data_IF_840063739939
#
_entry.id   IF_840063739939
#
_cell.length_a   1.000
_cell.length_b   1.000
_cell.length_c   1.000
_cell.angle_alpha   90.00
_cell.angle_beta   90.00
_cell.angle_gamma   90.00
#
_symmetry.space_group_name_H-M   'P 1'
#
loop_
_entity.id
_entity.type
_entity.pdbx_description
1 polymer ?
#
# COMPACT_ATOMS: atom_id res chain seq x y z
N UNK A 1 41.25 -4.05 -12.39
CA UNK A 1 40.75 -4.10 -10.47
C UNK A 1 40.40 -3.03 -9.54
N UNK A 2 40.17 -1.65 -9.94
CA UNK A 2 39.23 -0.33 -10.10
C UNK A 2 38.21 -0.28 -10.20
N UNK A 3 37.13 -0.73 -10.95
CA UNK A 3 36.28 -0.64 -11.94
C UNK A 3 34.95 -0.79 -10.97
N UNK A 4 35.09 -1.92 -10.24
CA UNK A 4 34.14 -2.65 -9.11
C UNK A 4 33.33 -1.44 -7.28
N UNK A 5 34.97 -1.22 -7.39
CA UNK A 5 34.75 -0.03 -6.24
C UNK A 5 33.84 1.14 -6.38
N UNK A 6 34.23 2.30 -7.47
CA UNK A 6 33.65 3.07 -7.90
C UNK A 6 31.80 2.72 -8.65
N UNK A 7 31.65 2.00 -8.53
CA UNK A 7 30.30 1.89 -8.89
C UNK A 7 28.88 1.59 -7.57
N UNK A 8 29.92 0.98 -6.66
CA UNK A 8 28.93 1.12 -5.15
C UNK A 8 29.01 2.22 -4.46
N UNK A 9 29.84 3.02 -4.18
CA UNK A 9 29.60 4.13 -4.16
C UNK A 9 28.62 5.07 -4.41
N UNK A 10 28.75 4.89 -5.70
CA UNK A 10 27.34 6.01 -6.46
C UNK A 10 26.44 5.30 -6.09
N UNK A 11 25.59 4.17 -6.19
CA UNK A 11 24.50 3.74 -5.86
C UNK A 11 23.91 4.11 -3.94
N UNK A 12 24.83 4.10 -3.31
CA UNK A 12 24.51 3.70 -1.83
C UNK A 12 24.38 5.65 -2.11
N UNK A 13 24.97 6.43 -2.46
CA UNK A 13 24.87 8.09 -2.46
C UNK A 13 23.59 8.40 -3.17
N UNK A 14 23.14 7.71 -4.11
CA UNK A 14 22.00 7.94 -4.38
C UNK A 14 20.80 7.29 -3.70
N UNK A 15 21.19 6.40 -3.13
CA UNK A 15 19.94 5.60 -2.42
C UNK A 15 19.41 6.51 -0.77
N UNK A 16 20.67 7.13 -0.07
CA UNK A 16 20.76 8.43 1.25
C UNK A 16 19.64 9.00 0.58
N UNK A 17 19.59 10.04 -0.93
CA UNK A 17 19.09 10.72 -1.52
C UNK A 17 17.43 10.82 -1.26
N UNK A 18 17.50 9.83 -1.72
CA UNK A 18 15.48 8.70 -1.66
C UNK A 18 15.47 8.71 -0.72
N UNK A 19 15.67 9.10 0.80
CA UNK A 19 15.54 8.81 2.19
C UNK A 19 15.20 10.32 2.85
N UNK A 20 15.80 11.11 2.17
CA UNK A 20 15.66 12.85 2.81
C UNK A 20 14.27 12.94 3.44
N UNK A 21 13.16 12.67 2.87
CA UNK A 21 11.79 12.88 3.56
C UNK A 21 11.70 12.42 5.10
N UNK A 22 12.54 11.02 5.00
CA UNK A 22 12.66 10.62 6.67
C UNK A 22 12.98 11.29 7.77
N UNK A 23 12.35 11.25 9.22
CA UNK A 23 12.96 11.73 10.34
C UNK A 23 14.09 11.17 10.56
N UNK A 24 14.75 11.66 11.24
CA UNK A 24 16.11 11.07 11.52
C UNK A 24 16.50 9.33 12.48
N UNK A 25 15.18 9.52 13.42
CA UNK A 25 15.08 8.19 13.78
C UNK A 25 14.63 7.03 12.76
N UNK A 26 14.09 7.14 11.57
CA UNK A 26 14.00 6.35 10.27
C UNK A 26 14.59 6.39 9.82
N UNK A 27 15.97 7.57 9.59
CA UNK A 27 17.12 7.23 8.49
C UNK A 27 18.45 6.28 9.43
N UNK A 28 18.10 5.96 10.32
CA UNK A 28 19.07 5.05 11.40
C UNK A 28 18.27 3.31 10.70
N UNK A 29 17.41 3.22 10.81
CA UNK A 29 16.30 1.88 10.60
C UNK A 29 16.77 1.96 9.56
N UNK A 30 16.39 2.92 8.24
CA UNK A 30 16.86 2.67 6.79
C UNK A 30 18.07 2.18 6.44
N UNK A 31 19.28 3.00 6.90
CA UNK A 31 20.62 2.54 7.09
C UNK A 31 20.50 0.86 7.40
N UNK A 32 20.13 0.64 8.32
CA UNK A 32 20.53 -0.87 8.49
C UNK A 32 19.87 -2.06 7.36
N UNK A 33 18.76 -1.57 6.79
CA UNK A 33 18.19 -2.58 5.49
C UNK A 33 18.98 -1.98 4.50
N UNK A 34 19.18 -0.82 4.26
CA UNK A 34 20.15 -0.38 2.89
C UNK A 34 21.30 -1.31 3.00
N UNK A 35 22.39 -1.24 4.07
CA UNK A 35 23.55 -2.67 4.46
C UNK A 35 22.46 -4.05 3.94
N UNK A 36 21.51 -4.75 4.05
CA UNK A 36 21.23 -5.90 3.52
C UNK A 36 20.95 -6.29 1.95
N UNK A 37 20.75 -4.80 1.47
CA UNK A 37 20.68 -4.82 -0.29
C UNK A 37 22.04 -5.35 -1.14
N UNK A 38 23.16 -5.08 -0.33
CA UNK A 38 24.38 -5.60 -1.01
C UNK A 38 24.57 -6.80 -0.87
N UNK A 39 25.26 -7.31 -2.53
CA UNK A 39 25.07 -8.48 -3.29
C UNK A 39 25.78 -9.88 -2.72
N UNK A 40 26.45 -9.67 -1.77
CA UNK A 40 26.64 -10.95 -0.71
C UNK A 40 26.59 -11.18 0.33
N UNK A 41 26.36 -12.79 0.76
CA UNK A 41 25.75 -13.58 1.52
C UNK A 41 26.55 -13.19 3.02
N UNK A 42 28.15 -13.03 2.58
CA UNK A 42 28.99 -12.88 3.76
C UNK A 42 28.91 -11.31 4.07
N UNK A 43 28.67 -10.31 3.24
CA UNK A 43 28.84 -8.99 3.34
C UNK A 43 27.58 -8.63 4.39
N UNK A 44 26.10 -9.33 4.03
CA UNK A 44 24.89 -9.13 4.40
C UNK A 44 25.29 -9.82 6.42
N UNK A 45 25.72 -10.85 6.20
CA UNK A 45 26.15 -11.30 7.82
C UNK A 45 26.97 -10.84 8.26
N UNK A 46 28.13 -9.73 7.98
CA UNK A 46 29.08 -9.05 8.29
C UNK A 46 28.28 -7.71 8.42
N UNK A 47 27.45 -7.08 7.63
CA UNK A 47 26.60 -5.95 7.97
C UNK A 47 25.27 -6.33 9.31
N UNK A 48 24.88 -7.30 9.19
CA UNK A 48 24.49 -7.62 10.59
C UNK A 48 25.05 -7.27 11.39
N UNK A 49 26.41 -8.48 11.71
CA UNK A 49 27.11 -7.99 12.66
C UNK A 49 27.97 -6.27 12.99
N UNK A 50 28.19 -5.98 12.25
CA UNK A 50 28.82 -4.55 11.97
C UNK A 50 27.45 -4.15 12.52
N UNK A 51 25.82 -3.75 12.23
CA UNK A 51 25.09 -2.86 12.77
C UNK A 51 24.56 -3.29 14.54
N UNK A 52 25.15 -4.22 14.57
CA UNK A 52 24.56 -5.03 16.12
C UNK A 52 26.31 -4.68 16.66
N UNK A 53 27.41 -4.25 16.27
CA UNK A 53 28.94 -3.86 16.72
C UNK A 53 28.46 -2.40 16.51
N UNK A 54 28.38 -1.73 15.73
CA UNK A 54 28.10 -0.31 15.34
C UNK A 54 26.72 0.80 16.34
N UNK A 55 27.71 1.95 16.48
CA UNK A 55 27.24 2.63 18.14
C UNK A 55 25.56 3.48 17.58
N UNK A 56 25.21 2.75 16.46
CA UNK A 56 23.69 3.22 16.34
C UNK A 56 22.16 3.37 17.20
N UNK A 57 22.62 3.19 18.43
CA UNK A 57 22.42 3.75 19.08
C UNK A 57 22.47 5.14 20.00
N UNK A 58 23.91 5.62 19.50
CA UNK A 58 24.02 7.28 19.72
C UNK A 58 23.32 7.96 19.60
N UNK A 59 22.42 7.57 18.36
CA UNK A 59 21.36 8.70 17.52
C UNK A 59 20.16 8.13 18.11
N UNK A 60 19.59 6.70 19.17
CA UNK A 60 18.31 6.00 19.01
C UNK A 60 17.44 7.10 19.82
N UNK A 61 16.42 7.21 19.42
CA UNK A 61 15.89 8.61 20.15
C UNK A 61 14.41 7.19 20.92
N UNK A 62 13.94 8.05 22.45
CA UNK A 62 13.10 7.04 23.04
C UNK A 62 11.94 7.49 22.50
N UNK A 63 11.06 6.35 21.40
CA UNK A 63 9.97 6.74 21.02
C UNK A 63 8.35 7.15 21.93
N UNK A 64 8.81 7.60 23.34
CA UNK A 64 7.60 7.51 24.15
C UNK A 64 7.86 8.78 24.51
N UNK A 65 9.29 9.17 25.27
CA UNK A 65 9.46 10.80 25.47
C UNK A 65 10.43 11.76 24.54
N UNK A 66 11.21 10.73 23.86
CA UNK A 66 11.93 11.61 22.49
C UNK A 66 13.49 12.09 22.87
N UNK A 67 13.53 11.28 24.07
CA UNK A 67 14.67 11.39 24.82
C UNK A 67 15.79 10.79 24.01
N UNK A 68 17.05 11.30 23.97
CA UNK A 68 18.20 10.29 22.80
C UNK A 68 19.07 9.45 24.12
N UNK A 69 18.80 9.73 25.77
CA UNK A 69 19.41 8.82 26.41
C UNK A 69 18.21 7.72 26.79
N UNK A 70 19.47 7.05 26.32
CA UNK A 70 18.75 5.15 25.66
C UNK A 70 19.93 4.33 25.61
N UNK A 71 19.86 3.11 26.32
CA UNK A 71 20.97 2.27 26.54
C UNK A 71 20.18 0.72 25.80
N UNK A 72 21.36 0.13 25.29
CA UNK A 72 21.20 -1.21 25.66
C UNK A 72 20.39 -2.16 26.82
N UNK A 73 19.51 -2.95 26.71
CA UNK A 73 19.00 -3.37 28.10
C UNK A 73 19.01 -5.05 27.54
N UNK A 74 19.87 -5.80 27.58
CA UNK A 74 19.64 -6.91 27.28
C UNK A 74 19.14 -7.44 25.45
N UNK A 75 19.00 -8.54 25.15
CA UNK A 75 18.21 -9.33 24.40
C UNK A 75 17.20 -10.46 24.50
N UNK A 76 16.37 -10.65 24.15
CA UNK A 76 15.01 -11.34 24.13
C UNK A 76 14.92 -11.89 22.75
N UNK A 77 14.18 -13.26 22.22
CA UNK A 77 14.01 -13.17 21.22
C UNK A 77 14.93 -13.02 20.07
N UNK A 78 16.05 -13.22 20.32
CA UNK A 78 17.40 -12.81 19.16
C UNK A 78 17.22 -11.40 18.77
N UNK A 79 16.30 -10.35 19.79
CA UNK A 79 16.23 -8.82 19.21
C UNK A 79 16.72 -8.24 20.43
N UNK A 80 17.73 -7.46 19.96
CA UNK A 80 17.88 -6.11 20.99
C UNK A 80 16.94 -5.51 21.49
N UNK A 81 17.31 -5.26 22.75
CA UNK A 81 16.41 -4.45 23.70
C UNK A 81 16.88 -2.75 23.83
N UNK A 82 16.26 -1.97 23.57
CA UNK A 82 16.78 -0.41 24.75
C UNK A 82 15.93 -0.26 25.85
N UNK A 83 16.37 0.55 26.47
CA UNK A 83 15.84 1.26 27.91
C UNK A 83 16.00 2.80 27.83
N UNK A 84 14.95 3.50 27.85
CA UNK A 84 15.37 5.24 27.87
C UNK A 84 15.90 5.05 29.45
N UNK A 85 16.80 6.29 29.78
CA UNK A 85 17.19 6.64 31.00
C UNK A 85 15.99 7.29 31.15
N UNK A 86 15.49 8.04 30.77
CA UNK A 86 14.76 8.82 31.43
C UNK A 86 13.84 8.93 31.88
N UNK A 87 13.06 8.04 30.95
CA UNK A 87 11.11 7.51 31.14
C UNK A 87 10.79 5.72 31.63
N UNK A 88 12.40 5.29 31.30
CA UNK A 88 12.61 3.99 31.92
C UNK A 88 11.71 3.14 31.02
N UNK A 89 11.30 3.76 29.48
CA UNK A 89 10.84 2.59 28.53
C UNK A 89 11.45 1.46 28.02
N UNK A 90 10.97 0.43 27.52
CA UNK A 90 11.91 -0.66 27.29
C UNK A 90 11.11 -0.71 25.96
N UNK A 91 12.17 -0.28 24.92
CA UNK A 91 11.46 -1.24 23.31
C UNK A 91 12.39 -1.66 22.78
N UNK A 92 12.23 -1.96 21.50
CA UNK A 92 13.11 -2.48 20.48
C UNK A 92 12.79 -1.65 19.07
N UNK A 93 13.70 -1.92 17.84
CA UNK A 93 13.80 -1.12 16.42
C UNK A 93 12.23 -1.08 16.14
N UNK A 94 11.53 -2.36 16.63
CA UNK A 94 10.22 -2.77 15.62
C UNK A 94 9.17 -2.25 16.25
N UNK A 95 9.31 -1.72 17.69
CA UNK A 95 8.13 -1.29 18.79
C UNK A 95 7.46 -0.25 18.33
N UNK A 96 7.77 0.29 17.47
CA UNK A 96 6.91 1.70 16.83
C UNK A 96 7.24 1.50 15.22
N UNK A 97 7.02 0.42 14.90
CA UNK A 97 6.90 0.17 13.04
C UNK A 97 5.85 -0.93 12.68
N UNK A 98 5.19 -0.93 11.49
CA UNK A 98 4.30 -1.66 11.18
C UNK A 98 4.92 -2.96 11.56
N UNK A 99 5.97 -3.34 11.59
CA UNK A 99 6.40 -4.69 12.32
C UNK A 99 6.08 -5.01 13.67
N UNK A 100 5.65 -3.97 14.51
CA UNK A 100 5.28 -4.61 15.78
C UNK A 100 4.33 -5.82 16.35
N UNK A 101 4.55 -5.94 16.80
CA UNK A 101 4.57 -7.76 17.21
C UNK A 101 4.77 -8.83 16.05
N UNK A 102 5.58 -8.72 15.63
CA UNK A 102 5.92 -9.89 14.27
C UNK A 102 7.64 -10.22 14.68
N UNK A 103 7.03 -11.44 14.87
CA UNK A 103 8.45 -12.21 15.50
C UNK A 103 8.94 -13.12 14.12
N UNK A 104 8.88 -12.76 13.44
CA UNK A 104 9.28 -13.15 12.10
C UNK A 104 11.18 -12.83 12.58
N UNK A 105 12.28 -12.87 12.06
CA UNK A 105 13.28 -12.47 11.45
C UNK A 105 13.85 -11.33 10.32
N UNK A 106 14.91 -11.55 10.26
CA UNK A 106 15.26 -10.60 9.09
C UNK A 106 15.01 -11.44 7.75
N UNK A 107 15.57 -12.35 7.57
CA UNK A 107 15.94 -12.51 6.66
C UNK A 107 14.21 -13.06 5.79
N UNK A 108 13.18 -13.75 6.92
CA UNK A 108 12.16 -13.59 6.16
C UNK A 108 11.45 -12.46 5.99
N UNK A 109 11.13 -11.70 6.84
CA UNK A 109 10.80 -10.07 6.28
C UNK A 109 11.30 -9.75 5.01
N UNK A 110 12.80 -9.63 4.81
CA UNK A 110 13.53 -9.43 3.38
C UNK A 110 12.44 -10.33 2.58
N UNK A 111 12.94 -12.12 2.80
CA UNK A 111 12.10 -12.57 1.27
C UNK A 111 10.72 -12.28 1.12
N UNK A 112 9.73 -12.33 2.49
CA UNK A 112 8.31 -11.68 2.29
C UNK A 112 8.30 -10.45 1.36
N UNK A 113 8.95 -9.29 1.38
CA UNK A 113 8.88 -8.01 1.13
C UNK A 113 9.29 -8.38 -0.68
N UNK A 114 10.77 -8.70 -0.66
CA UNK A 114 10.94 -9.18 -2.14
C UNK A 114 10.20 -10.45 -3.21
N UNK A 115 9.07 -11.42 -2.29
CA UNK A 115 8.40 -11.53 -3.00
C UNK A 115 6.94 -10.82 -3.22
N UNK A 116 6.64 -10.19 -2.51
CA UNK A 116 5.53 -9.30 -2.55
C UNK A 116 5.85 -7.90 -3.89
N UNK A 117 6.77 -7.69 -3.79
CA UNK A 117 7.01 -6.51 -4.98
C UNK A 117 6.34 -7.47 -6.07
N UNK A 118 6.43 -8.55 -6.60
CA UNK A 118 5.96 -9.45 -7.83
C UNK A 118 4.91 -9.80 -7.74
N UNK A 119 3.87 -9.56 -6.62
CA UNK A 119 2.45 -10.46 -6.05
C UNK A 119 2.27 -11.51 -6.18
N UNK A 120 3.36 -11.77 -5.40
CA UNK A 120 2.98 -13.23 -5.36
C UNK A 120 2.19 -14.12 -4.24
N UNK A 121 1.45 -15.36 -4.65
CA UNK A 121 0.71 -15.47 -3.96
C UNK A 121 0.86 -15.62 -2.26
N UNK A 122 -0.14 -16.08 -1.79
CA UNK A 122 -0.09 -15.73 -0.39
C UNK A 122 0.84 -17.28 0.04
N UNK A 123 0.09 -18.44 -0.81
CA UNK A 123 0.82 -19.58 -0.35
C UNK A 123 1.63 -19.77 -0.90
N UNK A 124 2.14 -19.21 -2.30
CA UNK A 124 3.67 -18.82 -2.34
C UNK A 124 4.57 -18.20 -1.28
N UNK A 125 4.60 -17.55 -0.91
CA UNK A 125 5.23 -16.63 0.15
C UNK A 125 5.14 -17.82 1.55
N UNK A 126 4.59 -18.10 1.84
CA UNK A 126 4.19 -18.85 3.31
C UNK A 126 5.19 -20.34 3.16
N UNK A 127 4.98 -20.81 1.83
CA UNK A 127 5.60 -22.29 1.91
C UNK A 127 7.36 -21.68 1.59
N UNK A 128 7.61 -20.37 0.95
CA UNK A 128 9.20 -20.22 0.92
C UNK A 128 9.71 -19.67 2.02
N UNK A 129 8.43 -18.62 3.05
CA UNK A 129 9.56 -18.63 4.06
C UNK A 129 9.56 -19.13 5.57
N UNK A 130 8.52 -20.52 5.21
CA UNK A 130 8.24 -22.02 6.32
C UNK A 130 7.11 -20.48 7.43
N UNK A 131 6.27 -20.44 7.09
CA UNK A 131 5.03 -19.83 8.32
C UNK A 131 3.77 -20.13 8.04
N UNK A 132 2.89 -20.03 8.26
CA UNK A 132 1.33 -20.25 8.28
C UNK A 132 0.58 -19.48 7.47
N UNK A 133 -0.31 -19.42 6.65
CA UNK A 133 -0.74 -19.15 6.04
C UNK A 133 -1.54 -17.68 6.70
N UNK A 134 -2.51 -17.42 7.62
CA UNK A 134 -2.56 -16.46 8.34
C UNK A 134 -1.59 -15.54 9.03
N UNK A 135 0.00 -15.66 8.78
CA UNK A 135 0.40 -14.92 9.71
C UNK A 135 1.08 -14.49 7.66
N UNK A 136 1.47 -15.15 6.72
CA UNK A 136 1.50 -14.01 5.70
C UNK A 136 0.61 -13.41 5.37
N UNK A 137 -1.21 -13.43 5.71
CA UNK A 137 -1.84 -12.66 5.36
C UNK A 137 -1.79 -11.31 6.11
N UNK A 138 -1.39 -11.71 7.62
CA UNK A 138 -1.13 -10.65 8.50
C UNK A 138 -0.22 -9.49 8.01
N UNK A 139 0.96 -10.32 7.48
CA UNK A 139 2.30 -9.75 6.92
C UNK A 139 1.63 -8.52 5.58
N UNK A 140 1.30 -8.89 4.70
CA UNK A 140 0.35 -8.47 3.76
C UNK A 140 -0.55 -7.38 4.25
N UNK A 141 -1.42 -7.48 4.94
CA UNK A 141 -1.77 -6.19 5.64
C UNK A 141 -0.98 -5.31 6.29
N UNK A 142 -0.24 -5.72 7.24
CA UNK A 142 0.77 -4.83 8.05
C UNK A 142 1.63 -3.89 7.12
N UNK A 143 1.89 -4.79 5.71
CA UNK A 143 2.32 -3.66 4.38
C UNK A 143 1.71 -2.45 3.34
N UNK A 144 0.29 -3.05 3.31
CA UNK A 144 0.06 -2.43 2.64
C UNK A 144 -1.45 -1.17 3.41
N UNK A 145 -1.44 -1.65 5.00
CA UNK A 145 -1.53 -0.58 5.52
C UNK A 145 -0.76 0.70 5.83
N UNK A 146 0.65 0.46 5.87
CA UNK A 146 1.54 1.67 5.91
C UNK A 146 1.24 1.98 4.83
N UNK A 147 0.84 2.04 3.49
CA UNK A 147 0.11 2.80 2.38
C UNK A 147 -1.20 3.42 2.43
N UNK A 148 -1.58 3.88 3.60
CA UNK A 148 -2.86 3.96 4.20
C UNK A 148 -3.17 5.72 3.40
N UNK A 149 -2.09 5.96 3.12
CA UNK A 149 -2.26 7.72 3.29
C UNK A 149 -1.45 7.84 1.92
N UNK A 150 -0.79 7.06 1.24
CA UNK A 150 0.05 6.99 -0.11
C UNK A 150 -0.60 8.22 -1.15
N UNK A 151 -1.76 7.80 -1.28
CA UNK A 151 -2.44 8.21 -2.46
C UNK A 151 -2.96 10.12 -1.83
N UNK A 152 -2.93 10.24 -0.85
CA UNK A 152 -3.30 11.55 -0.57
C UNK A 152 -2.24 12.22 -0.58
N UNK A 153 -0.83 12.20 -0.79
CA UNK A 153 0.23 12.80 -1.18
C UNK A 153 0.70 13.15 -2.71
N UNK A 154 -0.18 12.09 -3.42
CA UNK A 154 -0.31 12.16 -5.14
C UNK A 154 -1.14 13.54 -5.62
N UNK A 155 -0.38 14.55 -6.26
CA UNK A 155 -1.19 15.43 -7.12
C UNK A 155 -0.98 15.03 -8.79
N UNK A 156 -2.20 14.85 -9.04
CA UNK A 156 -2.04 14.97 -10.72
C UNK A 156 -1.43 16.24 -11.69
N UNK A 157 -0.98 15.82 -12.97
CA UNK A 157 -0.74 17.26 -13.69
C UNK A 157 -0.50 16.18 -14.74
N UNK A 158 -0.67 17.76 -15.74
CA UNK A 158 -0.69 17.34 -17.67
C UNK A 158 -2.14 16.66 -18.39
N UNK A 159 -1.37 15.74 -18.48
CA UNK A 159 -2.84 15.02 -19.00
C UNK A 159 -3.80 13.50 -18.27
N UNK A 160 -4.88 13.88 -17.92
CA UNK A 160 -4.80 12.80 -16.63
C UNK A 160 -6.51 12.45 -17.02
N UNK A 161 -6.33 11.03 -17.08
CA UNK A 161 -7.45 10.14 -17.28
C UNK A 161 -8.13 9.35 -16.16
N UNK A 162 -9.40 9.42 -16.69
CA UNK A 162 -10.47 9.11 -15.25
C UNK A 162 -11.41 8.22 -15.76
N UNK A 163 -11.79 7.28 -14.89
CA UNK A 163 -13.14 6.48 -15.19
C UNK A 163 -13.67 6.22 -14.12
N UNK A 164 -14.59 4.98 -13.84
CA UNK A 164 -15.33 4.49 -12.70
C UNK A 164 -15.05 2.98 -13.12
N UNK A 165 -14.63 1.96 -12.15
CA UNK A 165 -14.35 0.80 -12.41
C UNK A 165 -15.43 0.01 -11.26
N UNK A 166 -15.85 -1.02 -11.83
CA UNK A 166 -17.09 -1.53 -10.64
C UNK A 166 -16.39 -3.14 -10.62
N UNK A 167 -16.32 -3.24 -8.99
CA UNK A 167 -16.19 -4.82 -8.73
C UNK A 167 -17.05 -5.98 -7.99
N UNK A 168 -17.52 -7.15 -8.20
CA UNK A 168 -18.92 -7.81 -7.70
C UNK A 168 -18.30 -7.11 -6.00
N UNK A 169 -19.10 -7.08 -5.12
CA UNK A 169 -19.06 -6.89 -3.53
C UNK A 169 -18.51 -8.27 -3.24
N UNK A 170 -17.33 -8.42 -2.28
CA UNK A 170 -16.85 -9.60 -1.28
C UNK A 170 -16.90 -9.50 -0.38
N UNK A 171 -17.88 -10.71 0.02
CA UNK A 171 -18.33 -10.74 1.61
C UNK A 171 -17.18 -11.34 2.59
N UNK A 172 -16.44 -12.32 1.99
CA UNK A 172 -15.96 -12.99 2.67
C UNK A 172 -14.98 -12.94 4.26
N UNK A 173 -15.10 -11.80 4.47
CA UNK A 173 -15.10 -11.01 5.73
C UNK A 173 -15.79 -11.46 6.95
N UNK A 174 -16.94 -11.90 5.90
CA UNK A 174 -18.24 -12.08 6.95
C UNK A 174 -19.00 -10.70 7.03
N UNK A 175 -19.24 -9.78 6.44
CA UNK A 175 -19.84 -8.60 5.75
C UNK A 175 -20.86 -8.65 5.36
N UNK A 176 -21.63 -10.16 5.26
CA UNK A 176 -22.87 -10.31 4.47
C UNK A 176 -24.30 -9.68 5.09
N UNK A 177 -24.46 -9.30 4.21
CA UNK A 177 -26.05 -9.29 4.12
C UNK A 177 -27.01 -10.44 3.76
N UNK A 178 -27.91 -10.16 5.10
CA UNK A 178 -28.94 -11.34 5.64
C UNK A 178 -29.32 -11.72 4.51
N UNK A 179 -29.80 -11.06 3.32
CA UNK A 179 -30.25 -11.87 1.97
C UNK A 179 -29.47 -12.19 1.08
N UNK A 180 -28.49 -12.31 1.25
CA UNK A 180 -27.66 -12.71 -0.24
C UNK A 180 -28.02 -14.33 -0.47
N UNK A 181 -28.83 -14.27 -1.73
CA UNK A 181 -28.76 -15.53 -1.87
C UNK A 181 -27.41 -15.94 -2.58
N UNK A 182 -27.21 -17.53 -2.84
CA UNK A 182 -25.91 -18.15 -3.51
C UNK A 182 -26.01 -18.39 -4.89
N UNK A 183 -24.65 -18.04 -5.31
CA UNK A 183 -24.89 -17.64 -6.55
C UNK A 183 -24.96 -18.85 -7.61
N UNK A 184 -25.92 -19.28 -8.17
CA UNK A 184 -26.19 -19.94 -9.22
C UNK A 184 -25.41 -20.13 -10.80
N UNK A 185 -25.60 -20.92 -10.98
CA UNK A 185 -24.89 -20.96 -12.90
C UNK A 185 -25.70 -20.99 -14.00
N UNK A 186 -25.71 -19.94 -14.85
CA UNK A 186 -27.10 -19.86 -15.78
C UNK A 186 -27.66 -18.88 -15.08
N UNK A 187 -27.88 -17.75 -15.47
CA UNK A 187 -28.28 -16.57 -15.16
C UNK A 187 -29.55 -15.62 -16.02
N UNK A 188 -30.63 -15.10 -15.73
CA UNK A 188 -31.85 -14.67 -15.97
C UNK A 188 -31.89 -13.22 -15.57
N UNK A 189 -32.27 -12.44 -16.77
CA UNK A 189 -32.06 -11.02 -16.80
C UNK A 189 -32.36 -10.15 -15.22
N UNK A 190 -32.92 -10.82 -14.46
CA UNK A 190 -33.05 -10.17 -13.36
C UNK A 190 -31.97 -10.30 -12.21
N UNK A 191 -31.26 -11.60 -12.79
CA UNK A 191 -30.28 -11.89 -11.82
C UNK A 191 -29.09 -10.54 -12.49
N UNK A 192 -28.80 -10.78 -13.46
CA UNK A 192 -28.03 -9.86 -14.00
C UNK A 192 -28.47 -8.35 -13.57
N UNK A 193 -29.20 -7.52 -13.58
CA UNK A 193 -29.91 -6.48 -13.00
C UNK A 193 -29.37 -6.36 -11.11
N UNK A 194 -30.22 -7.55 -10.55
CA UNK A 194 -29.51 -7.67 -9.10
C UNK A 194 -27.71 -7.53 -8.84
N UNK A 195 -27.09 -8.04 -10.06
CA UNK A 195 -25.83 -8.14 -9.67
C UNK A 195 -24.85 -6.84 -9.98
N UNK A 196 -25.57 -5.89 -11.21
CA UNK A 196 -25.61 -4.35 -10.83
C UNK A 196 -25.79 -3.82 -9.65
N UNK A 197 -26.58 -4.21 -9.12
CA UNK A 197 -26.80 -3.39 -7.63
C UNK A 197 -25.86 -3.38 -6.62
N UNK A 198 -25.38 -4.38 -6.77
CA UNK A 198 -24.77 -5.30 -5.52
C UNK A 198 -23.04 -4.86 -5.55
N UNK A 199 -22.54 -3.86 -6.54
CA UNK A 199 -21.28 -3.33 -7.09
C UNK A 199 -20.22 -2.61 -5.92
N UNK A 200 -19.08 -2.77 -5.93
CA UNK A 200 -18.86 -1.55 -5.53
C UNK A 200 -18.22 -0.98 -6.41
N UNK A 201 -18.23 0.37 -6.75
CA UNK A 201 -17.45 1.81 -7.48
C UNK A 201 -15.90 2.04 -6.94
N UNK A 202 -15.22 2.04 -7.91
CA UNK A 202 -14.01 2.58 -7.36
C UNK A 202 -13.66 3.86 -8.67
N UNK A 203 -13.64 5.12 -8.02
CA UNK A 203 -12.88 6.23 -9.04
C UNK A 203 -11.19 5.84 -9.12
N UNK A 204 -10.91 6.25 -10.25
CA UNK A 204 -10.00 5.59 -10.65
C UNK A 204 -9.40 7.09 -11.85
N UNK A 205 -7.73 7.41 -11.49
CA UNK A 205 -7.64 8.35 -12.13
C UNK A 205 -6.05 8.67 -12.35
N UNK A 206 -5.42 8.29 -13.16
CA UNK A 206 -4.12 8.41 -13.77
C UNK A 206 -3.29 9.44 -14.50
N UNK A 207 -1.86 9.97 -14.57
CA UNK A 207 -1.70 10.89 -15.56
C UNK A 207 -0.65 10.38 -16.40
N UNK A 208 -0.01 10.93 -17.15
CA UNK A 208 1.21 10.68 -17.59
C UNK A 208 2.77 10.69 -16.85
N UNK A 209 2.97 11.14 -15.69
CA UNK A 209 3.31 11.37 -14.43
C UNK A 209 3.95 9.99 -13.80
N UNK A 210 2.89 8.84 -13.82
CA UNK A 210 3.33 7.73 -13.23
C UNK A 210 2.24 7.81 -11.66
N UNK A 211 1.57 9.35 -11.60
CA UNK A 211 0.59 9.17 -10.30
C UNK A 211 -0.48 8.90 -11.02
N UNK A 212 -1.64 7.48 -9.80
CA UNK A 212 -2.54 7.36 -10.07
C UNK A 212 -3.64 7.14 -8.36
N UNK A 213 -4.65 7.48 -8.26
CA UNK A 213 -5.33 7.66 -7.66
C UNK A 213 -6.64 6.46 -7.83
N UNK A 214 -7.01 5.90 -6.69
CA UNK A 214 -7.56 4.17 -6.78
C UNK A 214 -8.37 4.40 -5.25
N UNK A 215 -10.01 5.23 -5.54
CA UNK A 215 -10.55 5.03 -4.30
C UNK A 215 -12.22 4.84 -4.46
N UNK A 216 -12.09 3.67 -3.49
CA UNK A 216 -13.50 3.24 -3.34
C UNK A 216 -14.63 4.26 -2.88
N UNK A 217 -15.84 4.22 -3.60
CA UNK A 217 -16.85 5.16 -3.11
C UNK A 217 -17.51 4.26 -1.84
N UNK A 218 -17.76 4.87 -0.98
CA UNK A 218 -18.90 4.54 -0.14
C UNK A 218 -20.47 4.30 -0.71
N UNK A 219 -20.88 3.08 -0.39
CA UNK A 219 -22.07 2.66 -0.61
C UNK A 219 -23.14 3.63 -0.11
N UNK A 220 -24.14 3.93 -1.33
CA UNK A 220 -25.40 4.64 -0.49
C UNK A 220 -25.19 6.23 -0.21
N UNK A 221 -24.29 6.66 -0.83
CA UNK A 221 -23.74 8.09 -0.26
C UNK A 221 -23.59 8.68 -1.64
N UNK A 222 -23.48 9.77 -1.85
CA UNK A 222 -23.82 10.32 -3.58
C UNK A 222 -22.67 10.28 -4.15
N UNK A 223 -22.71 9.94 -5.44
CA UNK A 223 -22.02 9.78 -6.39
C UNK A 223 -21.56 10.92 -6.75
N UNK A 224 -21.84 11.80 -7.19
CA UNK A 224 -21.13 13.48 -7.76
C UNK A 224 -20.24 14.20 -6.31
N UNK A 225 -20.75 14.42 -5.35
CA UNK A 225 -20.13 14.54 -4.01
C UNK A 225 -19.04 13.79 -3.72
N UNK A 226 -18.78 12.65 -3.59
CA UNK A 226 -17.58 11.58 -3.83
C UNK A 226 -16.61 11.92 -4.86
N UNK A 227 -16.99 12.23 -6.18
CA UNK A 227 -16.10 12.39 -7.06
C UNK A 227 -15.52 13.79 -7.31
N UNK A 228 -16.28 14.88 -5.81
CA UNK A 228 -15.28 16.10 -6.18
C UNK A 228 -14.58 16.04 -5.38
N UNK A 229 -14.89 15.27 -4.12
CA UNK A 229 -13.88 14.61 -3.47
C UNK A 229 -12.62 14.27 -3.45
N UNK A 230 -13.34 13.14 -4.43
CA UNK A 230 -11.82 12.55 -4.88
C UNK A 230 -11.04 13.61 -5.94
N UNK A 231 -11.35 14.19 -6.47
CA UNK A 231 -10.30 15.44 -7.40
C UNK A 231 -10.16 16.76 -6.60
N UNK A 232 -10.83 17.57 -5.60
CA UNK A 232 -10.70 18.33 -4.91
C UNK A 232 -9.69 18.31 -4.55
N UNK A 233 -8.36 19.13 -4.67
CA UNK A 233 -6.98 19.88 -4.43
C UNK A 233 -5.79 18.22 -4.69
N UNK A 234 -6.21 18.01 -5.99
CA UNK A 234 -5.33 16.64 -5.94
C UNK A 234 -5.02 16.82 -7.93
N UNK A 235 -5.21 17.61 -8.15
CA UNK A 235 -4.64 17.90 -9.67
C UNK A 235 -4.43 19.56 -9.97
N UNK A 236 -3.20 19.45 -10.60
CA UNK A 236 -2.73 20.70 -10.77
C UNK A 236 -3.46 21.58 -11.78
N UNK A 237 -2.99 22.89 -11.66
CA UNK A 237 -3.74 23.63 -12.73
C UNK A 237 -3.32 23.39 -13.87
N UNK A 238 -4.23 23.66 -14.96
CA UNK A 238 -3.84 23.59 -16.30
C UNK A 238 -3.58 22.68 -17.11
N UNK A 239 -4.23 21.64 -16.00
CA UNK A 239 -3.90 19.78 -16.61
C UNK A 239 -5.70 19.61 -17.88
N UNK A 240 -4.95 18.78 -18.47
CA UNK A 240 -6.03 18.30 -19.04
C UNK A 240 -7.06 16.94 -18.53
N UNK A 241 -8.29 16.89 -18.92
CA UNK A 241 -8.76 15.96 -17.91
C UNK A 241 -9.35 15.57 -19.13
N UNK A 242 -9.53 13.81 -19.57
CA UNK A 242 -9.73 12.81 -20.61
C UNK A 242 -10.78 11.67 -19.98
N UNK A 243 -12.01 11.69 -20.12
CA UNK A 243 -13.29 10.61 -19.67
C UNK A 243 -14.02 10.66 -20.63
N UNK A 244 -15.00 9.37 -19.58
CA UNK A 244 -16.06 8.84 -20.62
C UNK A 244 -16.89 10.61 -20.78
N UNK A 245 -18.34 10.14 -21.64
CA UNK A 245 -19.49 10.97 -21.51
C UNK A 245 -20.62 11.06 -20.47
N UNK A 246 -19.53 11.00 -19.21
CA UNK A 246 -20.70 10.86 -17.89
C UNK A 246 -20.56 12.29 -17.70
N UNK A 247 -21.66 12.98 -17.55
CA UNK A 247 -22.19 14.34 -17.34
C UNK A 247 -21.60 14.96 -16.14
N UNK A 248 -21.51 14.39 -15.22
CA UNK A 248 -20.74 15.31 -13.58
C UNK A 248 -19.34 15.51 -13.88
N UNK A 249 -18.50 14.73 -14.78
CA UNK A 249 -16.85 15.27 -15.60
C UNK A 249 -16.72 16.54 -15.96
N UNK A 250 -17.67 17.15 -16.38
CA UNK A 250 -18.06 18.57 -16.77
C UNK A 250 -17.34 19.68 -15.85
N UNK A 251 -18.50 19.46 -14.70
CA UNK A 251 -18.42 20.29 -13.43
C UNK A 251 -16.94 19.81 -12.65
N UNK A 252 -16.43 18.69 -12.83
CA UNK A 252 -15.17 18.26 -12.21
C UNK A 252 -14.04 18.71 -12.58
N UNK A 253 -14.14 19.28 -14.04
CA UNK A 253 -13.06 19.93 -15.13
C UNK A 253 -13.32 21.42 -14.39
N UNK A 254 -14.47 22.34 -13.96
CA UNK A 254 -14.36 23.09 -13.64
C UNK A 254 -14.23 23.61 -12.22
N UNK A 255 -14.56 22.75 -11.67
CA UNK A 255 -13.87 22.81 -10.36
C UNK A 255 -12.42 22.70 -9.99
N UNK A 256 -11.45 21.81 -10.64
CA UNK A 256 -10.64 21.93 -10.95
C UNK A 256 -9.76 22.58 -11.64
N UNK A 257 -10.07 23.36 -12.08
CA UNK A 257 -10.03 24.25 -13.43
C UNK A 257 -8.66 23.68 -14.39
N UNK A 258 -9.38 22.93 -15.16
CA UNK A 258 -8.91 21.39 -16.31
C UNK A 258 -9.80 21.74 -17.75
N UNK A 259 -8.83 21.99 -18.64
CA UNK A 259 -9.50 21.56 -19.91
C UNK A 259 -10.11 20.18 -20.03
N UNK A 260 -11.20 20.20 -20.21
CA UNK A 260 -12.43 18.59 -20.59
C UNK A 260 -12.38 18.27 -21.92
N UNK A 261 -11.93 17.00 -22.13
CA UNK A 261 -12.09 16.05 -23.06
C UNK A 261 -12.81 14.88 -22.49
N UNK A 262 -14.05 14.87 -23.48
CA UNK A 262 -14.67 13.72 -23.54
C UNK A 262 -15.23 13.23 -24.60
N UNK A 263 -15.13 11.49 -24.46
CA UNK A 263 -15.77 10.79 -25.48
C UNK A 263 -17.03 11.16 -25.89
N UNK A 264 -16.95 11.61 -27.37
CA UNK A 264 -18.14 11.49 -27.54
C UNK A 264 -18.85 9.80 -28.37
N UNK A 265 -18.77 9.11 -28.23
CA UNK A 265 -19.12 7.56 -28.60
C UNK A 265 -18.93 7.70 -30.29
N UNK A 266 -17.94 8.56 -31.01
CA UNK A 266 -18.15 8.04 -32.87
C UNK A 266 -17.41 7.22 -32.86
N UNK A 267 -17.65 5.98 -33.50
CA UNK A 267 -17.17 4.48 -33.76
C UNK A 267 -15.61 4.77 -34.23
N UNK A 268 -15.03 5.57 -33.73
CA UNK A 268 -13.40 5.87 -33.89
C UNK A 268 -13.35 5.41 -31.88
N UNK A 269 -12.43 4.69 -31.90
CA UNK A 269 -11.52 4.44 -30.46
C UNK A 269 -10.54 5.35 -30.41
N UNK A 270 -10.81 6.42 -29.64
CA UNK A 270 -9.46 7.26 -29.62
C UNK A 270 -8.35 6.40 -28.62
N UNK A 271 -6.81 7.36 -29.19
CA UNK A 271 -5.78 6.81 -28.11
C UNK A 271 -5.95 6.53 -26.10
N UNK A 272 -6.43 7.76 -26.62
CA UNK A 272 -6.76 8.38 -24.95
C UNK A 272 -7.86 7.62 -24.33
N UNK A 273 -8.93 7.45 -25.22
CA UNK A 273 -9.41 5.96 -24.43
C UNK A 273 -9.26 4.83 -24.35
N UNK A 274 -8.45 4.48 -25.68
CA UNK A 274 -7.62 3.24 -25.01
C UNK A 274 -6.63 3.10 -23.74
N UNK A 275 -6.32 4.43 -23.32
CA UNK A 275 -5.49 4.34 -22.03
C UNK A 275 -5.82 3.88 -21.29
N UNK A 276 -7.47 4.84 -20.68
CA UNK A 276 -8.17 4.78 -19.86
C UNK A 276 -8.57 2.95 -19.90
N UNK A 277 -8.66 2.15 -20.91
CA UNK A 277 -9.17 1.15 -21.18
C UNK A 277 -7.99 -0.25 -20.87
N UNK A 278 -6.80 0.19 -20.87
CA UNK A 278 -6.09 -0.43 -20.67
C UNK A 278 -5.74 -0.31 -19.33
N UNK A 279 -5.25 0.67 -18.84
CA UNK A 279 -5.39 1.29 -17.29
C UNK A 279 -6.22 0.39 -15.97
N UNK A 280 -7.66 0.61 -16.76
CA UNK A 280 -8.83 0.19 -16.09
C UNK A 280 -8.62 -1.66 -16.15
N UNK A 281 -8.10 -1.99 -17.14
CA UNK A 281 -8.26 -3.92 -17.50
C UNK A 281 -6.92 -4.35 -16.26
N UNK A 282 -6.25 -3.41 -16.42
CA UNK A 282 -4.80 -3.59 -15.63
C UNK A 282 -5.28 -4.01 -14.47
N UNK A 283 -5.78 -2.64 -13.63
CA UNK A 283 -6.33 -2.80 -12.08
C UNK A 283 -7.19 -3.73 -12.04
N UNK A 284 -7.97 -4.26 -12.68
CA UNK A 284 -8.98 -5.29 -12.83
C UNK A 284 -8.78 -6.65 -12.56
N UNK A 285 -7.64 -6.57 -13.59
CA UNK A 285 -6.52 -8.14 -13.71
C UNK A 285 -6.02 -7.87 -12.54
N UNK A 286 -5.34 -7.38 -11.51
CA UNK A 286 -4.63 -7.13 -10.29
C UNK A 286 -5.49 -7.44 -9.20
N UNK A 287 -6.50 -7.12 -9.30
CA UNK A 287 -7.94 -7.40 -8.26
C UNK A 287 -8.46 -9.23 -8.27
N UNK A 288 -9.27 -8.71 -9.73
CA UNK A 288 -10.01 -10.37 -9.88
C UNK A 288 -9.00 -11.50 -10.16
N UNK A 289 -7.77 -11.38 -10.83
CA UNK A 289 -6.59 -12.28 -11.33
C UNK A 289 -5.75 -13.18 -10.74
N UNK A 290 -4.89 -11.90 -9.94
CA UNK A 290 -3.83 -11.77 -9.26
C UNK A 290 -4.04 -11.94 -7.94
N UNK A 291 -4.63 -11.16 -6.88
CA UNK A 291 -5.20 -11.75 -6.17
C UNK A 291 -6.39 -11.60 -5.68
N UNK A 292 -6.65 -12.84 -6.49
CA UNK A 292 -8.51 -13.75 -5.91
C UNK A 292 -8.55 -13.46 -4.51
N UNK A 293 -10.41 -12.88 -4.62
CA UNK A 293 -10.97 -13.42 -3.45
C UNK A 293 -11.20 -11.86 -2.82
N UNK A 294 -10.06 -11.27 -2.60
CA UNK A 294 -10.17 -10.24 -1.59
C UNK A 294 -11.61 -9.71 -1.22
N UNK A 295 -11.46 -9.36 0.09
CA UNK A 295 -12.89 -8.93 0.65
C UNK A 295 -12.76 -7.72 0.10
N UNK A 296 -14.29 -7.08 0.40
CA UNK A 296 -14.54 -5.85 0.16
C UNK A 296 -13.74 -4.67 0.99
N UNK A 297 -13.81 -5.36 2.59
CA UNK A 297 -13.38 -4.40 3.29
C UNK A 297 -11.85 -4.17 3.30
N UNK A 298 -11.18 -4.74 2.51
CA UNK A 298 -9.63 -4.55 2.18
C UNK A 298 -9.26 -4.21 1.21
N UNK A 299 -10.27 -3.83 -0.05
CA UNK A 299 -10.13 -3.43 -1.45
C UNK A 299 -9.43 -1.86 -1.61
N UNK A 300 -9.42 -1.05 -0.44
CA UNK A 300 -9.25 -0.34 -0.45
C UNK A 300 -7.45 -0.32 0.07
N UNK A 301 -7.13 -1.36 0.79
CA UNK A 301 -5.48 -1.37 0.78
C UNK A 301 -5.12 -2.09 -0.36
N UNK A 302 -5.50 -3.13 -0.77
CA UNK A 302 -4.79 -3.55 -2.04
C UNK A 302 -4.91 -2.40 -3.43
N UNK A 303 -5.64 -1.61 -3.41
CA UNK A 303 -5.13 0.08 -4.20
C UNK A 303 -4.68 0.84 -4.14
N UNK A 304 -4.45 1.05 -3.07
CA UNK A 304 -3.53 1.72 -2.20
C UNK A 304 -1.66 0.77 -2.94
N UNK A 305 -1.62 -0.57 -2.58
CA UNK A 305 -0.49 -1.18 -2.74
C UNK A 305 -0.21 -1.10 -4.71
N UNK A 306 -1.07 -1.27 -5.08
CA UNK A 306 -1.46 -1.23 -6.64
C UNK A 306 -0.46 0.27 -7.64
N UNK A 307 -1.28 1.48 -6.75
CA UNK A 307 -1.07 3.13 -6.70
C UNK A 307 0.63 2.98 -6.31
N UNK A 308 1.03 2.69 -5.72
CA UNK A 308 2.09 2.62 -4.75
C UNK A 308 3.07 1.94 -5.90
N UNK A 309 3.15 0.95 -6.11
CA UNK A 309 3.75 -0.54 -7.37
C UNK A 309 3.70 0.24 -8.73
N UNK A 310 2.78 1.02 -8.87
CA UNK A 310 2.40 1.74 -10.00
C UNK A 310 3.07 3.14 -10.44
N UNK A 311 3.36 3.53 -8.99
CA UNK A 311 4.54 5.38 -8.76
C UNK A 311 5.72 4.77 -9.26
N UNK A 312 6.16 3.34 -8.53
CA UNK A 312 7.38 3.15 -8.68
C UNK A 312 8.27 2.49 -9.85
N UNK A 313 7.27 1.99 -10.02
CA UNK A 313 7.98 1.59 -11.63
C UNK A 313 7.62 2.39 -12.70
N UNK A 314 7.07 3.53 -12.74
CA UNK A 314 7.07 4.50 -13.38
C UNK A 314 8.33 5.37 -13.03
N UNK A 315 8.82 5.52 -11.88
CA UNK A 315 10.16 5.84 -11.41
C UNK A 315 11.65 5.44 -12.04
N UNK A 316 11.46 3.73 -12.17
CA UNK A 316 12.75 3.36 -12.07
C UNK A 316 11.99 1.11 -12.27
N UNK A 317 13.24 1.02 -13.19
CA UNK A 317 13.03 -0.58 -13.64
C UNK A 317 14.02 -1.35 -12.47
N UNK A 318 14.86 -0.65 -11.71
CA UNK A 318 15.63 -1.15 -10.91
C UNK A 318 15.05 -1.95 -9.41
N UNK A 319 15.02 -3.03 -9.39
CA UNK A 319 14.31 -3.82 -8.68
C UNK A 319 14.65 -3.54 -7.11
N UNK A 320 16.05 -3.23 -7.07
CA UNK A 320 16.84 -2.97 -5.67
C UNK A 320 16.20 -1.35 -5.08
N UNK A 321 15.94 -0.55 -5.97
CA UNK A 321 15.16 0.41 -5.49
C UNK A 321 13.93 0.50 -5.40
N UNK A 322 12.95 -0.66 -6.09
CA UNK A 322 11.97 -1.05 -5.87
C UNK A 322 12.07 -1.88 -3.93
N UNK A 323 12.69 -2.53 -4.38
CA UNK A 323 12.69 -3.44 -2.78
C UNK A 323 12.98 -2.39 -1.61
N UNK A 324 14.21 -1.33 -1.72
CA UNK A 324 14.16 -0.11 -0.69
C UNK A 324 12.85 0.84 -0.47
N UNK A 325 12.49 1.42 -1.45
CA UNK A 325 11.44 2.16 -1.05
C UNK A 325 10.11 1.00 -0.44
N UNK A 326 9.77 -0.24 -0.32
CA UNK A 326 8.65 -0.99 -0.47
C UNK A 326 9.73 -0.99 1.86
N UNK A 327 10.69 -1.12 1.69
CA UNK A 327 11.56 -1.82 3.39
C UNK A 327 10.94 -0.47 4.14
N UNK A 328 11.71 0.97 2.80
CA UNK A 328 11.40 2.20 3.58
C UNK A 328 9.98 2.77 4.78
N UNK A 329 8.91 2.03 3.46
CA UNK A 329 7.57 2.18 4.18
C UNK A 329 7.26 1.43 5.11
N UNK A 330 7.16 0.23 4.75
CA UNK A 330 7.22 -0.84 6.10
C UNK A 330 7.88 -0.42 7.51
N UNK A 331 9.09 0.28 7.61
CA UNK A 331 9.69 0.43 8.67
C UNK A 331 9.68 1.77 9.07
N UNK A 332 9.13 3.11 8.76
CA UNK A 332 9.08 4.25 8.83
C UNK A 332 7.64 4.25 9.49
N UNK A 333 6.89 3.58 8.56
CA UNK A 333 5.48 3.77 9.14
C UNK A 333 5.20 3.07 10.65
N UNK A 334 4.55 4.20 11.47
CA UNK A 334 4.02 4.02 12.73
C UNK A 334 2.42 2.83 12.69
N UNK A 335 1.90 3.13 11.66
CA UNK A 335 0.53 2.17 11.52
C UNK A 335 0.68 1.04 11.40
N UNK A 336 0.07 0.39 12.11
CA UNK A 336 -0.14 -1.31 11.99
C UNK A 336 -1.43 -1.92 11.56
N UNK A 337 -1.34 -3.06 11.62
CA UNK A 337 -3.12 -3.62 12.02
C UNK A 337 -2.23 -5.33 12.60
N UNK A 338 -2.87 -5.31 13.31
CA UNK A 338 -3.24 -6.64 14.39
C UNK A 338 -3.81 -7.43 14.02
N UNK A 339 -3.18 -9.03 14.43
CA UNK A 339 -3.99 -9.89 14.10
C UNK A 339 -5.78 -9.98 14.73
N UNK A 340 -5.88 -9.54 16.02
CA UNK A 340 -7.15 -8.89 16.01
C UNK A 340 -7.68 -8.41 15.63
N UNK A 341 -7.49 -7.32 14.65
CA UNK A 341 -8.33 -6.23 14.14
C UNK A 341 -8.52 -6.40 12.94
N UNK A 342 -7.37 -7.52 12.11
CA UNK A 342 -7.62 -8.29 11.28
C UNK A 342 -8.95 -9.21 10.92
N UNK A 343 -8.77 -10.22 12.13
CA UNK A 343 -9.87 -11.10 12.36
C UNK A 343 -10.97 -10.92 12.98
N UNK A 344 -11.11 -9.67 13.82
CA UNK A 344 -12.25 -9.22 14.29
C UNK A 344 -13.61 -9.39 13.64
N UNK A 345 -14.46 -10.44 13.65
CA UNK A 345 -15.95 -10.28 13.24
C UNK A 345 -16.33 -9.28 14.16
N UNK A 346 -17.11 -8.64 13.17
CA UNK A 346 -18.02 -7.32 13.26
C UNK A 346 -18.85 -7.60 14.76
N UNK A 347 -18.58 -7.72 15.81
CA UNK A 347 -20.00 -8.14 16.69
C UNK A 347 -21.18 -7.02 16.45
N UNK A 348 -22.18 -7.99 15.73
CA UNK A 348 -23.44 -7.33 15.15
C UNK A 348 -23.63 -6.65 17.07
N UNK A 349 -23.54 -5.70 17.31
CA UNK A 349 -24.46 -4.92 18.39
C UNK A 349 -25.37 -5.75 18.64
N UNK A 350 -25.54 -6.69 19.46
CA UNK A 350 -27.22 -7.07 19.69
C UNK A 350 -28.13 -5.84 20.45
N UNK A 351 -29.32 -5.62 19.74
CA UNK A 351 -30.36 -5.00 19.78
C UNK A 351 -30.24 -5.10 21.31
N UNK A 352 -30.23 -4.50 21.90
CA UNK A 352 -30.80 -5.01 23.54
C UNK A 352 -32.46 -4.34 23.25
N UNK A 353 -32.53 -5.39 23.31
CA UNK A 353 -34.36 -5.70 23.11
C UNK A 353 -34.86 -4.16 24.54
N UNK A 354 -35.51 -3.16 24.40
CA UNK A 354 -35.93 -2.93 25.78
C UNK A 354 -36.83 -4.01 26.22
N UNK A 355 -36.51 -4.28 27.51
CA UNK A 355 -36.87 -5.11 28.31
C UNK A 355 -38.05 -3.87 29.00
N UNK A 356 -39.51 -4.52 29.05
CA UNK A 356 -40.53 -3.44 29.75
C UNK A 356 -41.07 -2.56 29.35
#
# INVERSE_FOLDING_TARGET
MNNHQTNTKNTFSSIIELLKPLDETNLVIVKSFISALLENIDERKNAEKELIRDETYKNLVCPKCKSTNVKKNGTKNEKQRYRCNDCHYVFTLNSHTSLKYTKLSFDKRYEFVDMSQYDMSLLSIASRIKVSLPTTFLMRHKLFETLKFFQNSLILSGNIYADELYFPRNCKDGSSPDYRNSRKHGSDKKEIENRRKDQIIVMMAFDDEGHCLLKRIKTGSNKSEQMDKFFRKRVKDNSTLYTDGYRHYKTIAELINAVHIADKGTNDMTEEHQRINDFSSSVKRFINDIHKGVSTKYLQSYLNWYSFLYFINHQTDDIKKTLIKILSHLLSSTITITRRELYSRGRKKRKSNPLV
#
